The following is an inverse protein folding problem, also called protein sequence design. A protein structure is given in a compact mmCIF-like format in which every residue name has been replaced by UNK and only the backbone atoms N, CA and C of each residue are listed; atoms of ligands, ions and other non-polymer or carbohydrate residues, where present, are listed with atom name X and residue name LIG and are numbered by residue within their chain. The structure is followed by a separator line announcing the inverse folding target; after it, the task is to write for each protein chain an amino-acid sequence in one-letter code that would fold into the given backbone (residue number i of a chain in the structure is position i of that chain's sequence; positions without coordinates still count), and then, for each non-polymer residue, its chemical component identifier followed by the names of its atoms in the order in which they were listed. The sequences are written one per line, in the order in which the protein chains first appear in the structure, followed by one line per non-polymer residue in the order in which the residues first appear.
data_IF_971383834733
#
_entry.id   IF_971383834733
#
_cell.length_a   1.000
_cell.length_b   1.000
_cell.length_c   1.000
_cell.angle_alpha   90.00
_cell.angle_beta   90.00
_cell.angle_gamma   90.00
#
_symmetry.space_group_name_H-M   'P 1'
#
loop_
_entity.id
_entity.type
_entity.pdbx_description
1 polymer ?
#
# COMPACT_ATOMS: atom_id res chain seq x y z
N UNK A 1 -14.63 -42.63 29.25
CA UNK A 1 -14.52 -41.13 28.87
C UNK A 1 -14.01 -40.50 27.29
N UNK A 2 -14.23 -39.95 27.14
CA UNK A 2 -13.89 -39.24 25.76
C UNK A 2 -13.42 -38.08 26.35
N UNK A 3 -12.00 -37.79 25.98
CA UNK A 3 -11.03 -35.94 26.20
C UNK A 3 -11.88 -35.46 25.75
N UNK A 4 -12.45 -33.87 26.38
CA UNK A 4 -12.91 -33.11 25.50
C UNK A 4 -12.28 -32.89 24.26
N UNK A 5 -12.73 -32.14 23.10
CA UNK A 5 -12.53 -31.58 22.01
C UNK A 5 -11.63 -30.66 22.36
N UNK A 6 -10.00 -30.57 21.74
CA UNK A 6 -9.56 -29.03 21.73
C UNK A 6 -10.42 -28.34 21.64
N UNK A 7 -10.60 -26.90 22.60
CA UNK A 7 -10.93 -25.59 21.94
C UNK A 7 -10.72 -25.94 20.79
N UNK A 8 -11.64 -24.87 19.61
CA UNK A 8 -11.13 -24.33 18.96
C UNK A 8 -9.84 -23.26 18.99
N UNK A 9 -8.99 -23.09 18.66
CA UNK A 9 -7.99 -21.61 18.71
C UNK A 9 -8.76 -20.96 18.19
N UNK A 10 -8.99 -19.91 18.62
CA UNK A 10 -9.77 -18.74 18.30
C UNK A 10 -8.62 -18.02 17.15
N UNK A 11 -8.65 -17.96 16.37
CA UNK A 11 -8.39 -17.30 15.15
C UNK A 11 -7.83 -15.69 15.41
N UNK A 12 -6.29 -15.76 15.33
CA UNK A 12 -5.85 -14.43 15.70
C UNK A 12 -6.34 -13.67 15.15
N UNK A 13 -6.53 -13.18 13.61
CA UNK A 13 -6.58 -12.24 13.04
C UNK A 13 -8.10 -12.18 12.99
N UNK A 14 -8.46 -10.97 13.46
CA UNK A 14 -10.13 -9.91 13.66
C UNK A 14 -10.41 -9.46 12.55
N UNK A 15 -10.99 -9.55 11.85
CA UNK A 15 -12.23 -8.36 10.64
C UNK A 15 -12.79 -7.95 11.80
N UNK A 16 -12.10 -6.11 11.69
CA UNK A 16 -13.00 -5.03 11.96
C UNK A 16 -14.14 -4.62 11.04
N UNK A 17 -15.25 -4.19 11.74
CA UNK A 17 -16.17 -3.60 10.72
C UNK A 17 -15.89 -2.25 10.84
N UNK A 18 -16.50 -1.47 10.01
CA UNK A 18 -16.13 0.25 9.48
C UNK A 18 -16.24 0.67 11.13
N UNK A 19 -17.47 0.57 12.17
CA UNK A 19 -17.78 1.58 13.25
C UNK A 19 -16.90 0.78 14.41
N UNK A 20 -16.24 -0.20 14.43
CA UNK A 20 -14.86 -0.91 15.36
C UNK A 20 -13.53 -0.06 15.22
N UNK A 21 -13.36 -0.04 13.44
CA UNK A 21 -12.42 0.29 13.11
C UNK A 21 -11.57 2.08 13.42
N UNK A 22 -13.30 2.83 13.48
CA UNK A 22 -13.37 4.08 13.56
C UNK A 22 -12.85 4.10 14.89
N UNK A 23 -13.78 2.94 16.39
CA UNK A 23 -13.58 3.40 17.44
C UNK A 23 -12.00 2.70 18.03
N UNK A 24 -11.61 1.84 17.44
CA UNK A 24 -9.88 1.63 17.37
C UNK A 24 -8.62 2.79 16.75
N UNK A 25 -9.39 3.56 16.02
CA UNK A 25 -8.09 4.54 15.42
C UNK A 25 -8.54 5.90 16.04
N UNK A 26 -9.21 6.00 17.17
CA UNK A 26 -9.79 7.09 18.12
C UNK A 26 -8.50 7.20 19.19
N UNK A 27 -8.18 5.76 19.32
CA UNK A 27 -7.75 5.41 20.78
C UNK A 27 -6.32 6.35 20.56
N UNK A 28 -5.86 6.42 22.13
CA UNK A 28 -4.28 6.86 22.03
C UNK A 28 -3.17 6.41 21.52
N UNK A 29 -2.23 6.61 21.18
CA UNK A 29 -1.33 5.55 20.63
C UNK A 29 -1.47 4.99 19.42
N UNK A 30 -2.50 5.27 18.20
CA UNK A 30 -2.39 5.15 16.84
C UNK A 30 -1.66 5.96 16.83
N UNK A 31 -0.90 4.93 15.37
CA UNK A 31 0.22 5.33 14.67
C UNK A 31 -0.59 5.28 13.09
N UNK A 32 -0.61 6.22 12.42
CA UNK A 32 -1.01 5.51 10.98
C UNK A 32 -0.32 6.04 9.95
N UNK A 33 0.73 4.92 9.36
CA UNK A 33 1.00 5.00 7.92
C UNK A 33 0.39 4.61 6.46
N UNK A 34 0.02 5.94 5.83
CA UNK A 34 -0.68 6.42 4.48
C UNK A 34 0.44 6.30 3.94
N UNK A 35 0.03 5.46 2.43
CA UNK A 35 0.41 5.51 1.14
C UNK A 35 0.26 7.30 0.82
N UNK A 36 2.06 7.34 0.57
CA UNK A 36 2.16 9.06 -0.77
C UNK A 36 2.52 8.27 -2.09
N UNK A 37 2.38 9.68 -3.05
CA UNK A 37 2.31 9.09 -4.31
C UNK A 37 4.53 9.52 -4.15
N UNK A 38 4.84 8.10 -4.97
CA UNK A 38 6.59 8.50 -4.92
C UNK A 38 6.67 9.15 -6.71
N UNK A 39 7.47 10.25 -5.91
CA UNK A 39 7.73 11.46 -7.25
C UNK A 39 8.62 11.53 -8.28
N UNK A 40 9.56 10.52 -7.22
CA UNK A 40 10.72 10.30 -8.54
C UNK A 40 10.27 9.88 -9.80
N UNK A 41 9.09 8.73 -9.60
CA UNK A 41 9.24 7.78 -10.32
C UNK A 41 7.96 8.31 -10.89
N UNK A 42 7.07 9.47 -10.71
CA UNK A 42 5.79 9.75 -11.24
C UNK A 42 6.31 11.23 -12.43
N UNK A 43 7.60 11.92 -12.01
CA UNK A 43 7.60 12.89 -12.37
C UNK A 43 7.96 12.64 -14.39
N UNK A 44 9.05 11.49 -14.34
CA UNK A 44 9.45 11.51 -15.37
C UNK A 44 8.28 10.73 -16.74
N UNK A 45 7.03 9.88 -16.00
CA UNK A 45 5.87 9.83 -16.83
C UNK A 45 5.03 11.00 -17.06
N UNK A 46 5.10 12.06 -16.37
CA UNK A 46 4.13 13.17 -16.65
C UNK A 46 4.70 14.40 -17.55
N UNK A 47 6.16 14.02 -17.30
CA UNK A 47 7.21 14.82 -18.48
C UNK A 47 6.93 14.61 -19.87
N UNK A 48 7.18 12.68 -20.10
CA UNK A 48 7.34 12.09 -20.96
C UNK A 48 5.66 12.39 -21.67
N UNK A 49 4.76 12.45 -20.97
CA UNK A 49 3.23 12.46 -21.37
C UNK A 49 2.99 14.13 -21.99
N UNK A 50 3.40 14.84 -20.83
CA UNK A 50 3.41 16.36 -21.06
C UNK A 50 3.95 16.53 -22.94
N UNK A 51 5.46 15.65 -23.07
CA UNK A 51 5.72 16.41 -24.25
C UNK A 51 5.38 15.79 -25.37
N UNK A 52 4.29 14.61 -25.64
CA UNK A 52 3.86 14.06 -25.99
C UNK A 52 2.63 14.81 -26.68
N UNK A 53 1.93 15.60 -25.43
CA UNK A 53 0.88 16.19 -25.55
C UNK A 53 0.88 17.70 -26.02
N UNK A 54 2.44 17.99 -26.41
CA UNK A 54 3.04 19.36 -27.17
C UNK A 54 3.33 19.05 -28.16
N UNK A 55 3.95 17.80 -28.05
CA UNK A 55 4.22 17.64 -29.88
C UNK A 55 3.58 17.58 -31.13
N UNK A 56 2.37 16.86 -30.30
CA UNK A 56 0.73 16.17 -30.90
C UNK A 56 0.27 17.52 -31.25
N UNK A 57 0.39 18.69 -29.92
CA UNK A 57 -0.43 20.18 -30.41
C UNK A 57 0.13 20.71 -31.83
N UNK A 58 1.71 20.62 -31.23
CA UNK A 58 1.91 21.49 -32.15
C UNK A 58 1.78 20.72 -34.07
N UNK A 59 2.11 19.33 -33.58
CA UNK A 59 1.84 18.84 -34.70
C UNK A 59 0.34 19.21 -35.38
N UNK A 60 -0.80 19.82 -35.08
CA UNK A 60 -2.20 19.82 -34.79
C UNK A 60 -2.14 21.36 -35.60
N UNK A 61 -1.66 22.05 -34.93
CA UNK A 61 -1.31 23.69 -35.41
C UNK A 61 -0.44 23.74 -36.88
N UNK A 62 0.14 23.01 -37.30
CA UNK A 62 1.00 22.94 -38.41
C UNK A 62 0.86 22.68 -39.59
N UNK A 63 -0.10 21.60 -39.39
CA UNK A 63 -0.60 20.39 -40.39
C UNK A 63 -2.37 20.59 -40.60
N UNK A 64 -3.19 20.95 -40.07
CA UNK A 64 -4.51 21.15 -39.61
C UNK A 64 -5.02 20.33 -39.24
N UNK A 65 -6.35 20.25 -38.29
CA UNK A 65 -7.26 19.20 -37.79
C UNK A 65 -7.95 18.43 -39.08
N UNK A 66 -8.15 18.90 -39.95
CA UNK A 66 -8.55 17.93 -41.15
C UNK A 66 -7.72 17.08 -41.85
N UNK A 67 -8.30 15.84 -41.73
CA UNK A 67 -7.78 14.33 -42.38
C UNK A 67 -7.95 13.76 -41.57
N UNK A 68 -8.25 12.28 -41.67
CA UNK A 68 -8.55 11.28 -40.80
C UNK A 68 -7.13 10.71 -40.10
N UNK A 69 -6.10 10.93 -40.51
CA UNK A 69 -4.64 10.79 -40.14
C UNK A 69 -4.61 11.81 -38.43
N UNK A 70 -5.28 13.34 -38.64
CA UNK A 70 -5.16 14.02 -37.41
C UNK A 70 -6.47 13.65 -36.43
N UNK A 71 -7.70 13.24 -36.95
CA UNK A 71 -8.81 12.71 -36.46
C UNK A 71 -8.45 11.95 -35.10
N UNK A 72 -7.18 10.58 -36.45
CA UNK A 72 -7.23 9.85 -34.98
C UNK A 72 -6.18 9.89 -34.50
N UNK A 73 -5.16 10.73 -34.42
CA UNK A 73 -4.07 11.35 -33.33
C UNK A 73 -4.63 11.84 -32.42
N UNK A 74 -5.79 12.81 -32.80
CA UNK A 74 -6.29 14.04 -31.65
C UNK A 74 -7.06 12.68 -31.16
N UNK A 75 -7.73 11.63 -31.34
CA UNK A 75 -8.63 10.20 -30.53
C UNK A 75 -7.53 9.30 -29.90
N UNK A 76 -6.08 9.72 -30.01
CA UNK A 76 -4.83 8.79 -29.28
C UNK A 76 -4.75 10.17 -28.10
N UNK A 77 -5.25 10.92 -28.47
CA UNK A 77 -4.34 11.92 -27.34
C UNK A 77 -5.78 11.97 -26.62
N UNK A 78 -6.79 12.05 -26.64
CA UNK A 78 -7.89 12.34 -26.11
C UNK A 78 -8.24 11.07 -24.59
N UNK A 79 -8.01 9.95 -25.65
CA UNK A 79 -7.65 9.01 -24.90
C UNK A 79 -6.35 8.52 -23.79
N UNK A 80 -5.46 8.82 -24.25
CA UNK A 80 -4.39 9.14 -23.34
C UNK A 80 -4.68 9.98 -22.09
N UNK A 81 -5.59 10.89 -22.45
CA UNK A 81 -5.46 12.19 -21.70
C UNK A 81 -6.45 12.02 -20.57
N UNK A 82 -7.25 10.75 -20.77
CA UNK A 82 -8.33 10.18 -20.12
C UNK A 82 -8.12 9.14 -18.73
N UNK A 83 -6.70 8.62 -19.65
CA UNK A 83 -5.89 7.42 -18.94
C UNK A 83 -5.31 7.97 -18.21
N UNK A 84 -4.57 9.35 -18.11
CA UNK A 84 -3.77 9.84 -17.35
C UNK A 84 -4.51 10.55 -16.18
N UNK A 85 -5.68 10.70 -16.67
CA UNK A 85 -6.61 11.37 -15.84
C UNK A 85 -6.87 10.20 -14.73
N UNK A 86 -7.59 9.32 -15.09
CA UNK A 86 -8.19 8.08 -14.43
C UNK A 86 -7.05 7.62 -13.52
N UNK A 87 -6.10 7.49 -13.98
CA UNK A 87 -4.61 7.26 -13.11
C UNK A 87 -4.56 8.06 -11.99
N UNK A 88 -4.31 9.99 -12.26
CA UNK A 88 -4.15 10.46 -11.08
C UNK A 88 -5.20 10.35 -10.23
N UNK A 89 -6.50 10.52 -10.73
CA UNK A 89 -7.76 9.99 -9.22
C UNK A 89 -7.39 8.44 -8.65
N UNK A 90 -7.15 7.70 -9.45
CA UNK A 90 -6.71 6.50 -8.49
C UNK A 90 -5.56 6.34 -8.03
N UNK A 91 -5.13 7.02 -7.89
CA UNK A 91 -3.28 7.12 -7.06
C UNK A 91 -4.24 8.51 -5.95
N UNK A 92 -4.96 9.16 -6.52
CA UNK A 92 -4.86 10.10 -5.12
C UNK A 92 -5.84 9.93 -4.16
N UNK A 93 -6.53 9.15 -4.72
CA UNK A 93 -7.88 8.34 -3.26
C UNK A 93 -7.03 6.80 -2.71
N UNK A 94 -6.21 6.64 -3.69
CA UNK A 94 -5.16 4.97 -3.09
C UNK A 94 -5.13 5.35 -1.23
N UNK A 95 -4.34 6.05 -0.82
CA UNK A 95 -3.73 6.76 0.28
C UNK A 95 -5.30 6.46 1.34
N UNK A 96 -6.37 6.95 0.91
CA UNK A 96 -7.54 6.99 2.22
C UNK A 96 -7.86 5.56 1.86
N UNK A 97 -7.86 5.05 0.87
CA UNK A 97 -8.53 3.34 0.93
C UNK A 97 -7.76 2.38 1.64
N UNK A 98 -6.42 2.51 1.32
CA UNK A 98 -5.41 0.82 1.61
C UNK A 98 -4.47 2.42 3.16
N UNK A 99 -4.11 2.00 3.91
CA UNK A 99 -3.13 1.99 5.01
C UNK A 99 -3.05 1.02 5.78
N UNK A 100 -1.50 1.29 6.75
CA UNK A 100 -1.55 0.31 8.08
C UNK A 100 -1.47 1.46 8.91
N UNK A 101 -2.09 0.77 10.20
CA UNK A 101 -1.96 1.44 11.12
C UNK A 101 -1.97 0.74 12.60
N UNK A 102 -1.04 1.15 13.59
CA UNK A 102 -0.61 -0.03 14.28
C UNK A 102 -0.80 1.54 15.76
N UNK A 103 -0.88 0.17 17.24
CA UNK A 103 -0.47 0.49 18.35
C UNK A 103 0.87 -0.33 18.97
N UNK A 104 1.07 -0.29 20.77
CA UNK A 104 1.99 -1.01 20.57
C UNK A 104 1.73 -2.74 20.52
N UNK A 105 0.34 -2.98 20.61
CA UNK A 105 -0.04 -4.18 20.72
C UNK A 105 -0.57 -4.98 19.56
N UNK A 106 -1.23 -4.19 18.44
CA UNK A 106 -1.68 -4.52 17.39
C UNK A 106 -1.52 -3.86 16.28
N UNK A 107 -1.67 -4.54 15.52
CA UNK A 107 -1.43 -3.91 13.74
C UNK A 107 -2.84 -3.87 12.94
N UNK A 108 -2.99 -3.08 12.38
CA UNK A 108 -4.46 -3.15 11.37
C UNK A 108 -4.12 -2.88 9.87
N UNK A 109 -4.42 -3.70 9.47
CA UNK A 109 -4.14 -3.21 7.53
C UNK A 109 -5.27 -3.07 7.31
N UNK A 110 -5.97 -2.27 6.72
CA UNK A 110 -6.60 -1.20 5.83
C UNK A 110 -6.81 -1.76 4.17
N UNK A 111 -7.75 -2.43 3.88
CA UNK A 111 -7.69 -2.54 2.33
C UNK A 111 -9.11 -2.12 1.66
N UNK A 112 -9.43 -0.73 1.33
CA UNK A 112 -10.89 -1.04 0.94
C UNK A 112 -11.78 -0.68 2.23
N UNK A 113 -12.45 -1.73 2.30
CA UNK A 113 -13.99 -1.91 2.91
C UNK A 113 -13.56 -2.91 3.99
N UNK A 114 -12.68 -3.62 3.99
CA UNK A 114 -11.75 -4.37 4.96
C UNK A 114 -11.10 -4.25 5.69
N UNK A 115 -10.48 -4.50 7.02
CA UNK A 115 -9.33 -4.17 7.95
C UNK A 115 -9.37 -5.17 8.91
N UNK A 116 -7.99 -5.61 8.74
CA UNK A 116 -7.94 -6.84 9.46
C UNK A 116 -6.61 -6.20 11.14
N UNK A 117 -7.55 -7.00 12.42
CA UNK A 117 -6.52 -6.61 13.18
C UNK A 117 -5.81 -7.57 13.06
N UNK A 118 -4.24 -7.56 13.99
CA UNK A 118 -3.45 -8.77 13.83
C UNK A 118 -2.79 -8.30 15.27
N UNK A 119 -2.36 -9.07 16.15
CA UNK A 119 -2.17 -9.14 17.33
C UNK A 119 -0.44 -9.30 17.06
N UNK A 120 0.43 -7.78 17.75
CA UNK A 120 1.95 -8.30 17.30
C UNK A 120 2.26 -9.72 18.25
N UNK A 121 1.89 -9.98 19.21
CA UNK A 121 2.28 -11.18 19.67
C UNK A 121 2.49 -12.31 18.71
N UNK A 122 1.85 -12.39 17.60
CA UNK A 122 1.39 -13.59 16.65
C UNK A 122 2.15 -13.35 15.68
N UNK A 123 3.06 -12.32 15.90
CA UNK A 123 3.86 -12.05 14.30
C UNK A 123 5.51 -12.76 14.64
N UNK A 124 5.32 -13.93 13.75
CA UNK A 124 7.10 -14.62 13.76
C UNK A 124 8.00 -14.08 12.53
N UNK A 125 9.13 -13.72 12.99
CA UNK A 125 10.35 -13.37 12.42
C UNK A 125 10.75 -14.40 11.34
N UNK A 126 10.00 -15.39 10.89
CA UNK A 126 11.01 -16.26 9.64
C UNK A 126 10.81 -15.71 8.45
N UNK A 127 10.03 -14.55 8.05
CA UNK A 127 10.41 -13.54 7.22
C UNK A 127 10.49 -12.24 6.83
N UNK A 128 10.89 -11.73 7.89
CA UNK A 128 11.30 -10.33 7.56
C UNK A 128 12.94 -10.42 7.61
N UNK A 129 13.75 -10.48 6.78
CA UNK A 129 15.08 -10.84 6.64
C UNK A 129 15.57 -9.17 6.24
N UNK A 130 16.65 -8.93 6.91
CA UNK A 130 17.18 -7.72 7.21
C UNK A 130 17.82 -7.09 6.14
N UNK A 131 18.14 -7.65 5.46
CA UNK A 131 19.17 -7.81 3.75
C UNK A 131 18.05 -7.47 2.51
N UNK A 132 16.61 -7.89 2.83
CA UNK A 132 16.09 -7.67 2.07
C UNK A 132 15.49 -5.98 2.33
N UNK A 133 15.40 -5.76 3.13
CA UNK A 133 15.12 -4.49 3.99
C UNK A 133 16.09 -3.27 3.18
N UNK A 134 17.32 -3.65 3.19
CA UNK A 134 18.65 -2.56 2.45
C UNK A 134 18.71 -2.54 1.33
N UNK A 135 17.88 -3.38 0.34
CA UNK A 135 17.51 -3.08 -1.72
C UNK A 135 16.62 -2.63 -1.29
N UNK A 136 15.91 -1.62 -0.68
CA UNK A 136 14.76 -0.62 -1.13
C UNK A 136 15.11 0.30 -2.26
N UNK A 137 15.79 0.35 -3.67
CA UNK A 137 15.63 1.00 -4.74
C UNK A 137 14.60 0.80 -5.44
N UNK A 138 14.35 -0.61 -5.33
CA UNK A 138 12.82 -0.95 -6.70
C UNK A 138 11.65 -1.21 -5.78
N UNK A 139 11.05 -2.30 -5.82
CA UNK A 139 9.75 -2.90 -4.99
C UNK A 139 10.19 -3.54 -4.17
N UNK A 140 9.36 -2.65 -2.57
CA UNK A 140 9.62 -3.67 -1.42
C UNK A 140 8.12 -3.98 -0.58
N UNK A 141 7.85 -4.67 -0.40
CA UNK A 141 6.70 -5.75 0.35
C UNK A 141 7.17 -6.58 1.31
N UNK A 142 6.77 -6.11 2.44
CA UNK A 142 6.95 -6.98 3.39
C UNK A 142 5.61 -8.22 3.30
N UNK A 143 6.16 -9.37 3.79
CA UNK A 143 5.18 -10.43 3.66
C UNK A 143 5.05 -10.64 5.21
N UNK A 144 3.66 -10.93 5.57
CA UNK A 144 3.23 -11.51 7.12
C UNK A 144 2.54 -13.05 7.14
N UNK A 145 2.81 -13.68 7.76
CA UNK A 145 2.40 -14.88 8.23
C UNK A 145 1.48 -15.03 9.53
N UNK A 146 0.46 -15.82 9.46
CA UNK A 146 -0.17 -15.15 10.71
C UNK A 146 -1.25 -16.77 11.17
N UNK A 147 -0.83 -17.42 11.41
CA UNK A 147 -1.68 -18.66 11.56
C UNK A 147 -1.92 -19.17 10.02
N UNK A 148 -3.58 -19.09 9.37
CA UNK A 148 -3.46 -19.66 8.45
C UNK A 148 -3.70 -18.47 7.11
N UNK A 149 -3.63 -17.13 7.98
CA UNK A 149 -3.52 -16.00 6.82
C UNK A 149 -2.58 -15.56 6.50
N UNK A 150 -1.84 -15.03 5.04
CA UNK A 150 -0.83 -14.58 4.50
C UNK A 150 -1.39 -13.05 4.00
N UNK A 151 -0.38 -11.90 4.41
CA UNK A 151 -0.64 -10.49 4.42
C UNK A 151 0.82 -10.00 3.77
N UNK A 152 0.26 -9.03 2.64
CA UNK A 152 1.85 -8.21 2.45
C UNK A 152 1.41 -6.95 2.49
N UNK A 153 2.59 -6.42 3.06
CA UNK A 153 2.07 -4.78 3.10
C UNK A 153 3.58 -4.03 1.81
N UNK A 154 2.96 -3.61 1.12
CA UNK A 154 3.41 -2.88 0.25
C UNK A 154 4.72 -1.53 0.93
N UNK A 155 5.53 -1.99 1.16
CA UNK A 155 6.36 -0.69 1.41
C UNK A 155 6.85 0.71 0.84
N UNK A 156 7.16 -0.12 -0.57
CA UNK A 156 7.88 0.47 -1.60
C UNK A 156 7.26 0.05 -2.76
N UNK A 157 6.31 0.74 -3.96
CA UNK A 157 5.98 0.68 -4.91
C UNK A 157 6.45 1.63 -6.42
N UNK A 158 6.25 0.98 -7.39
CA UNK A 158 6.65 2.03 -8.70
C UNK A 158 6.07 3.75 -8.28
N UNK A 159 4.96 3.58 -8.35
CA UNK A 159 4.12 5.27 -7.75
C UNK A 159 3.57 5.34 -6.28
N UNK A 160 4.23 4.55 -5.50
CA UNK A 160 3.91 4.72 -4.09
C UNK A 160 4.97 4.49 -3.07
N UNK A 161 4.81 5.01 -1.82
CA UNK A 161 5.41 4.65 -0.64
C UNK A 161 4.60 5.10 0.38
N UNK A 162 5.28 4.22 1.40
CA UNK A 162 4.43 4.14 2.67
C UNK A 162 5.30 5.03 3.43
N UNK A 163 4.33 5.85 4.31
CA UNK A 163 5.18 6.86 4.75
C UNK A 163 5.37 6.57 5.88
N UNK A 164 6.85 7.09 6.42
CA UNK A 164 7.61 6.26 7.70
C UNK A 164 7.83 4.88 7.61
N UNK A 165 8.02 4.38 6.63
CA UNK A 165 7.87 2.47 6.53
C UNK A 165 8.92 2.15 7.23
N UNK A 166 10.31 2.33 7.70
CA UNK A 166 11.48 2.55 8.35
C UNK A 166 11.07 2.19 9.93
N UNK A 167 9.77 3.22 10.21
CA UNK A 167 9.74 3.22 11.62
C UNK A 167 8.36 2.14 11.85
N UNK A 168 7.80 1.95 10.92
CA UNK A 168 6.81 1.10 10.94
C UNK A 168 7.57 -0.52 10.96
N UNK A 169 8.82 -0.90 9.99
CA UNK A 169 9.22 -1.76 10.25
C UNK A 169 10.23 -2.31 11.16
N UNK A 170 11.16 -0.79 11.84
CA UNK A 170 11.91 -1.15 12.82
C UNK A 170 10.90 -1.25 13.92
N UNK A 171 9.85 -1.09 14.46
CA UNK A 171 8.64 -1.45 15.39
C UNK A 171 8.37 -2.67 15.53
N UNK A 172 7.74 -3.39 13.94
CA UNK A 172 7.56 -4.70 14.21
C UNK A 172 8.67 -5.26 14.54
N UNK A 173 9.95 -5.00 14.17
CA UNK A 173 11.19 -5.94 14.59
C UNK A 173 11.20 -5.75 16.38
N UNK A 174 11.44 -4.52 16.75
CA UNK A 174 11.47 -4.31 17.74
C UNK A 174 10.17 -5.70 18.70
N UNK A 175 9.06 -5.44 18.64
CA UNK A 175 7.73 -6.45 18.98
C UNK A 175 8.12 -7.45 18.93
N UNK A 176 9.09 -8.29 17.88
CA UNK A 176 9.54 -9.82 17.55
C UNK A 176 10.84 -10.04 18.52
N UNK A 177 11.23 -8.96 18.77
CA UNK A 177 12.26 -8.89 19.46
C UNK A 177 12.57 -9.41 21.05
N UNK A 178 11.46 -8.83 21.56
CA UNK A 178 11.05 -8.70 23.06
C UNK A 178 10.05 -9.69 23.37
N UNK A 179 9.82 -10.26 22.39
CA UNK A 179 8.94 -11.51 22.91
C UNK A 179 9.97 -12.54 22.73
N UNK A 180 10.90 -12.39 21.94
CA UNK A 180 12.37 -13.82 22.25
C UNK A 180 12.80 -13.73 23.64
N UNK A 181 12.85 -12.29 24.30
CA UNK A 181 13.44 -11.96 25.03
C UNK A 181 12.65 -12.77 26.48
N UNK A 182 11.58 -12.90 26.41
CA UNK A 182 9.99 -13.09 27.40
C UNK A 182 9.75 -14.44 27.29
N UNK A 183 10.03 -15.46 26.31
CA UNK A 183 9.96 -16.58 25.95
C UNK A 183 10.90 -17.56 26.32
N UNK A 184 11.99 -17.01 26.41
CA UNK A 184 13.39 -18.03 26.99
C UNK A 184 13.66 -17.74 28.41
#
# INVERSE_FOLDING_TARGET
MKPPAPAAATDPVQLLMPPELAAWAAQPGVTVHRYRLYWKSVSPFLFGAGLLLFTAFWWALHHGVAGPFNMGLIGLLLAFCGWALWVAIHWATFPNKVFVARTATDLVLVSGSRAWRIPLSELRNEHINRDQLKKFDRKATLPLHIGSHRFSILLLGHFVKLDNHLQLVAALLEAIMLRKQAGG
#
